data_IF_781257347589
#
_entry.id   IF_781257347589
#
_cell.length_a   1.000
_cell.length_b   1.000
_cell.length_c   1.000
_cell.angle_alpha   90.00
_cell.angle_beta   90.00
_cell.angle_gamma   90.00
#
_symmetry.space_group_name_H-M   'P 1'
#
loop_
_entity.id
_entity.type
_entity.pdbx_description
1 polymer ?
#
# COMPACT_ATOMS: atom_id res chain seq x y z
N UNK A 1 -1.11 11.93 -15.46
CA UNK A 1 -2.01 11.81 -15.06
C UNK A 1 -2.16 12.80 -13.73
N UNK A 2 -3.37 13.86 -13.85
CA UNK A 2 -3.07 14.33 -12.42
C UNK A 2 -3.54 13.99 -11.25
N UNK A 3 -3.62 14.60 -10.02
CA UNK A 3 -4.04 14.19 -8.47
C UNK A 3 -5.41 13.32 -8.60
N UNK A 4 -5.96 14.00 -9.32
CA UNK A 4 -7.76 13.26 -9.11
C UNK A 4 -7.90 12.14 -9.94
N UNK A 5 -7.37 12.08 -11.33
CA UNK A 5 -7.44 11.06 -12.05
C UNK A 5 -7.02 10.01 -11.26
N UNK A 6 -5.45 10.32 -10.69
CA UNK A 6 -4.97 9.25 -10.04
C UNK A 6 -6.02 8.49 -8.40
N UNK A 7 -6.31 9.54 -7.87
CA UNK A 7 -7.54 8.94 -7.10
C UNK A 7 -8.65 8.04 -7.00
N UNK A 8 -9.23 8.53 -8.45
CA UNK A 8 -10.74 7.90 -8.69
C UNK A 8 -10.01 6.33 -8.75
N UNK A 9 -8.57 6.24 -9.56
CA UNK A 9 -8.64 4.59 -10.33
C UNK A 9 -8.27 3.85 -8.53
N UNK A 10 -7.23 4.53 -7.62
CA UNK A 10 -7.44 3.71 -5.99
C UNK A 10 -9.10 3.74 -5.75
N UNK A 11 -9.72 4.72 -5.55
CA UNK A 11 -10.65 4.45 -4.83
C UNK A 11 -11.64 2.98 -6.07
N UNK A 12 -11.60 3.12 -6.80
CA UNK A 12 -11.93 2.15 -7.59
C UNK A 12 -11.63 0.90 -7.49
N UNK A 13 -9.99 0.88 -7.09
CA UNK A 13 -9.26 -0.33 -6.82
C UNK A 13 -9.84 -0.97 -5.19
N UNK A 14 -9.93 0.06 -4.17
CA UNK A 14 -10.26 -0.16 -3.14
C UNK A 14 -12.14 -1.09 -3.13
N UNK A 15 -12.38 -0.65 -3.67
CA UNK A 15 -14.43 -0.55 -3.92
C UNK A 15 -13.86 -2.42 -4.84
N UNK A 16 -12.77 -3.10 -5.49
CA UNK A 16 -12.68 -3.95 -6.00
C UNK A 16 -12.48 -5.11 -5.07
N UNK A 17 -11.67 -5.00 -3.88
CA UNK A 17 -11.34 -5.53 -2.84
C UNK A 17 -12.72 -5.85 -2.46
N UNK A 18 -13.72 -5.28 -2.25
CA UNK A 18 -15.08 -5.65 -1.31
C UNK A 18 -15.85 -6.86 -2.60
N UNK A 19 -15.29 -6.66 -3.77
CA UNK A 19 -16.05 -7.88 -4.71
C UNK A 19 -15.59 -8.98 -4.33
N UNK A 20 -14.47 -8.90 -4.21
CA UNK A 20 -13.95 -10.40 -3.39
C UNK A 20 -14.21 -10.62 -2.55
N UNK A 21 -14.71 -9.91 -1.25
CA UNK A 21 -15.22 -9.99 0.09
C UNK A 21 -13.91 -10.43 1.16
N UNK A 22 -12.93 -9.26 0.35
CA UNK A 22 -11.60 -8.50 0.99
C UNK A 22 -11.73 -7.46 1.65
N UNK A 23 -11.30 -7.70 2.99
CA UNK A 23 -11.47 -6.35 3.96
C UNK A 23 -9.96 -5.37 3.65
N UNK A 24 -10.06 -4.38 3.05
CA UNK A 24 -9.19 -3.57 3.15
C UNK A 24 -9.57 -2.17 3.12
N UNK A 25 -7.91 -1.71 3.41
CA UNK A 25 -7.78 -0.17 3.33
C UNK A 25 -7.02 0.60 2.76
N UNK A 26 -6.48 1.72 2.68
CA UNK A 26 -5.96 2.09 1.76
C UNK A 26 -5.11 3.75 2.30
N UNK A 27 -4.12 3.32 2.15
CA UNK A 27 -3.41 4.95 3.12
C UNK A 27 -2.41 5.51 1.89
N UNK A 28 -2.94 6.81 2.00
CA UNK A 28 -1.66 7.57 0.96
C UNK A 28 -0.94 8.51 2.15
N UNK A 29 1.03 8.33 1.39
CA UNK A 29 1.96 8.66 1.69
C UNK A 29 2.26 9.40 1.42
N UNK A 30 2.94 10.74 1.85
CA UNK A 30 4.24 11.60 1.33
C UNK A 30 5.25 11.18 2.05
N UNK A 31 6.31 11.50 1.03
CA UNK A 31 7.95 11.55 1.66
C UNK A 31 8.45 12.33 2.42
N UNK A 32 7.52 12.59 3.48
CA UNK A 32 7.61 13.92 4.51
C UNK A 32 7.89 13.42 6.13
N UNK A 33 7.84 14.08 7.35
CA UNK A 33 8.06 13.83 8.49
C UNK A 33 7.11 12.38 9.12
N UNK A 34 6.01 12.98 8.73
CA UNK A 34 4.37 12.27 8.92
C UNK A 34 4.56 10.81 8.41
N UNK A 35 5.72 10.42 7.62
CA UNK A 35 5.01 9.19 6.68
C UNK A 35 5.01 8.12 7.71
N UNK A 36 6.38 8.16 8.78
CA UNK A 36 6.54 7.14 9.57
C UNK A 36 5.20 6.72 10.06
N UNK A 37 4.90 7.91 10.90
CA UNK A 37 3.75 7.85 12.34
C UNK A 37 2.74 7.26 11.37
N UNK A 38 2.22 7.64 10.22
CA UNK A 38 1.33 7.23 9.11
C UNK A 38 1.63 5.68 9.08
N UNK A 39 2.35 5.17 8.66
CA UNK A 39 2.44 3.76 7.84
C UNK A 39 2.33 3.40 9.48
N UNK A 40 3.01 3.54 10.65
CA UNK A 40 2.67 2.58 11.43
C UNK A 40 1.56 2.44 12.24
N UNK A 41 0.18 3.55 12.37
CA UNK A 41 -0.95 3.97 12.54
C UNK A 41 -1.68 2.72 11.47
N UNK A 42 -1.26 3.31 10.65
CA UNK A 42 -2.32 2.19 9.55
C UNK A 42 -1.89 0.57 9.73
N UNK A 43 -0.45 0.24 9.71
CA UNK A 43 -0.28 -1.22 9.75
C UNK A 43 -0.30 -1.81 11.52
N UNK A 44 -1.06 -1.05 12.19
CA UNK A 44 -1.02 -1.44 13.95
C UNK A 44 -2.72 -1.30 13.97
N UNK A 45 -3.52 -0.71 12.92
CA UNK A 45 -4.85 -0.83 13.23
C UNK A 45 -5.71 -2.08 13.55
N UNK A 46 -5.19 -2.93 13.03
CA UNK A 46 -5.32 -4.74 12.77
C UNK A 46 -4.36 -5.74 12.19
N UNK A 47 -4.35 -6.77 12.05
CA UNK A 47 -3.41 -7.88 11.76
C UNK A 47 -4.16 -7.98 10.00
N UNK A 48 -2.81 -7.83 9.02
CA UNK A 48 -3.42 -7.96 7.83
C UNK A 48 -2.45 -9.08 7.56
N UNK A 49 -3.10 -9.62 6.06
CA UNK A 49 -2.85 -10.82 5.83
C UNK A 49 -2.22 -10.28 4.30
N UNK A 50 -2.14 -8.98 3.86
CA UNK A 50 -1.31 -8.85 2.84
C UNK A 50 -0.71 -6.82 3.09
N UNK A 51 0.05 -6.57 2.62
CA UNK A 51 0.22 -5.04 2.58
C UNK A 51 0.88 -4.46 0.98
N UNK A 52 0.47 -4.56 0.19
CA UNK A 52 0.85 -3.71 -1.18
C UNK A 52 1.40 -2.35 -1.16
N UNK A 53 2.73 -2.55 -1.13
CA UNK A 53 3.01 -1.03 -1.71
C UNK A 53 3.11 -0.60 -2.76
N UNK A 54 2.40 0.54 -2.99
CA UNK A 54 2.29 1.37 -4.64
C UNK A 54 3.75 1.43 -5.21
N UNK A 55 3.10 1.83 -6.56
CA UNK A 55 4.65 1.86 -7.50
C UNK A 55 4.93 3.59 -7.55
N UNK A 56 3.87 4.50 -6.45
CA UNK A 56 4.36 5.82 -6.40
C UNK A 56 5.23 6.16 -5.19
N UNK A 57 5.95 4.69 -4.11
CA UNK A 57 6.68 5.06 -3.72
C UNK A 57 8.30 4.47 -4.09
N UNK A 58 7.85 3.12 -4.91
CA UNK A 58 9.18 2.60 -5.48
C UNK A 58 9.58 2.43 -6.56
N UNK A 59 8.33 3.08 -7.83
CA UNK A 59 9.49 3.56 -8.69
C UNK A 59 10.14 4.78 -8.82
N UNK A 60 9.90 5.85 -8.08
CA UNK A 60 11.03 6.81 -8.35
C UNK A 60 12.24 6.85 -7.93
N UNK A 61 12.99 6.98 -8.26
CA UNK A 61 14.64 6.56 -8.24
C UNK A 61 15.01 7.29 -6.89
N UNK A 62 14.74 8.46 -6.61
CA UNK A 62 14.67 9.70 -5.59
C UNK A 62 14.24 8.72 -4.35
N UNK A 63 13.01 7.71 -4.89
CA UNK A 63 12.67 7.23 -3.46
C UNK A 63 12.85 6.38 -3.12
N UNK A 64 14.20 5.87 -3.23
CA UNK A 64 14.52 4.46 -2.81
C UNK A 64 14.69 4.21 -1.54
N UNK A 65 15.07 5.29 -0.22
CA UNK A 65 15.55 5.23 0.81
C UNK A 65 14.14 5.79 1.49
N UNK A 66 13.16 5.91 0.63
CA UNK A 66 12.11 5.93 1.84
C UNK A 66 11.30 4.72 1.51
N UNK A 67 11.20 3.85 0.30
CA UNK A 67 10.61 2.97 0.11
C UNK A 67 11.14 1.56 0.95
N UNK A 68 12.94 1.58 1.03
CA UNK A 68 13.39 0.46 2.32
C UNK A 68 12.39 0.77 3.51
N UNK A 69 12.32 2.14 3.89
CA UNK A 69 11.73 2.64 5.42
C UNK A 69 10.41 1.69 5.34
N UNK A 70 9.57 1.83 4.34
CA UNK A 70 8.14 1.64 4.64
C UNK A 70 8.56 0.17 4.54
N UNK A 71 9.10 -0.46 3.52
CA UNK A 71 9.31 -2.47 4.10
C UNK A 71 9.11 -2.61 5.70
N UNK A 72 10.37 -1.73 6.05
CA UNK A 72 10.71 -2.37 7.01
C UNK A 72 9.95 -1.64 8.07
N UNK A 73 9.29 -0.80 8.19
CA UNK A 73 8.28 -0.54 8.89
C UNK A 73 7.25 -1.81 8.97
N UNK A 74 6.43 -2.22 7.88
CA UNK A 74 5.83 -3.15 7.31
C UNK A 74 6.64 -4.41 7.92
N UNK A 75 7.68 -4.92 7.78
CA UNK A 75 8.15 -5.98 8.49
C UNK A 75 8.46 -5.85 10.00
N UNK A 76 8.02 -4.69 10.86
CA UNK A 76 8.36 -4.96 12.16
C UNK A 76 6.88 -4.91 12.55
N UNK A 77 6.05 -4.02 11.98
CA UNK A 77 4.29 -3.79 12.60
C UNK A 77 3.31 -4.75 12.33
N UNK A 78 3.78 -5.35 10.82
CA UNK A 78 2.51 -6.16 10.59
C UNK A 78 3.65 -7.53 10.45
N UNK A 79 4.49 -8.31 10.88
CA UNK A 79 5.29 -9.18 10.61
C UNK A 79 4.91 -10.69 10.37
N UNK A 80 3.56 -10.61 10.33
CA UNK A 80 2.60 -11.48 9.76
C UNK A 80 2.28 -11.79 8.30
N UNK A 81 1.90 -10.34 7.81
CA UNK A 81 1.64 -9.94 6.30
C UNK A 81 2.28 -10.30 5.37
N UNK A 82 1.87 -10.83 4.17
CA UNK A 82 3.00 -10.93 3.06
C UNK A 82 3.13 -9.39 2.67
N UNK A 83 4.45 -8.96 1.92
CA UNK A 83 4.66 -7.97 1.14
C UNK A 83 4.82 -8.14 -0.51
N UNK A 84 3.53 -7.21 -0.76
CA UNK A 84 3.30 -7.18 -2.10
C UNK A 84 3.33 -5.74 -2.95
N UNK A 85 4.02 -5.98 -4.53
CA UNK A 85 4.29 -5.20 -5.82
C UNK A 85 2.71 -5.23 -6.19
N UNK A 86 2.37 -3.97 -6.71
CA UNK A 86 1.49 -3.80 -7.78
C UNK A 86 2.33 -3.17 -9.19
N UNK A 87 1.94 -3.67 -10.35
CA UNK A 87 2.98 -2.80 -11.25
C UNK A 87 2.08 -1.53 -11.92
N UNK A 88 0.50 -1.05 -11.51
CA UNK A 88 0.00 0.17 -11.66
C UNK A 88 -1.07 0.22 -10.53
N UNK A 89 -1.57 1.25 -10.54
CA UNK A 89 -2.77 1.45 -9.76
C UNK A 89 -3.71 0.47 -9.49
N UNK A 90 -4.05 -0.28 -10.60
CA UNK A 90 -5.16 -1.13 -10.94
C UNK A 90 -4.60 -1.98 -10.82
N UNK A 91 -4.55 -2.90 -10.31
CA UNK A 91 -3.87 -4.15 -10.55
C UNK A 91 -3.38 -4.44 -8.86
N UNK A 92 -3.77 -3.91 -8.12
CA UNK A 92 -3.66 -3.96 -6.63
C UNK A 92 -4.36 -5.19 -6.05
N UNK A 93 -5.37 -5.53 -6.19
CA UNK A 93 -5.92 -6.24 -5.81
C UNK A 93 -5.37 -7.87 -6.78
N UNK A 94 -5.00 -7.97 -7.28
CA UNK A 94 -4.14 -9.00 -7.95
C UNK A 94 -2.82 -9.59 -7.92
N UNK A 95 -2.45 -8.12 -6.83
CA UNK A 95 -1.34 -7.87 -6.25
C UNK A 95 -1.44 -9.06 -5.04
N UNK A 96 -2.41 -8.45 -3.95
CA UNK A 96 -2.74 -8.77 -3.03
C UNK A 96 -3.27 -10.69 -3.10
N UNK A 97 -4.36 -10.68 -4.09
CA UNK A 97 -4.15 -12.39 -4.30
C UNK A 97 -3.06 -13.67 -4.29
N UNK A 98 -2.15 -12.96 -4.37
CA UNK A 98 -1.48 -13.67 -4.93
C UNK A 98 -0.63 -14.26 -3.03
N UNK A 99 -1.24 -13.68 -2.64
CA UNK A 99 -0.70 -14.37 -1.57
C UNK A 99 -1.92 -14.26 -0.37
N UNK A 100 -3.62 -14.26 -0.89
CA UNK A 100 -4.33 -14.40 0.31
C UNK A 100 -4.91 -16.07 0.16
#
# INVERSE_FOLDING_TARGET
>A
MDGDAMRAVLDKELARFGEHAVDASMTLIAPDESAESTVVSALSGQDWDVVVIGGGIRKPEPLVTFFEQVVNLVRRHAPGAAIAFNTSGGDSVEAAKRWL
#
